data_IF_070894422401
#
_entry.id   IF_070894422401
#
_cell.length_a   1.000
_cell.length_b   1.000
_cell.length_c   1.000
_cell.angle_alpha   90.00
_cell.angle_beta   90.00
_cell.angle_gamma   90.00
#
_symmetry.space_group_name_H-M   'P 1'
#
loop_
_entity.id
_entity.type
_entity.pdbx_description
1 polymer ?
#
# COMPACT_ATOMS: atom_id res chain seq x y z
N UNK A 1 -10.75 36.30 -6.52
CA UNK A 1 -11.70 34.93 -5.52
C UNK A 1 -12.87 33.90 -6.30
N UNK A 2 -12.12 33.34 -6.91
CA UNK A 2 -12.95 32.38 -7.61
C UNK A 2 -13.04 30.84 -6.94
N UNK A 3 -13.71 30.65 -5.62
CA UNK A 3 -13.61 29.36 -5.27
C UNK A 3 -14.78 28.58 -5.78
N UNK A 4 -14.26 27.33 -6.45
CA UNK A 4 -15.49 26.62 -6.96
C UNK A 4 -15.80 25.45 -5.34
N UNK A 5 -16.96 25.06 -5.39
CA UNK A 5 -17.51 24.49 -4.17
C UNK A 5 -18.20 23.24 -4.64
N UNK A 6 -17.32 22.18 -4.97
CA UNK A 6 -18.46 21.11 -4.95
C UNK A 6 -18.76 20.19 -3.87
N UNK A 7 -19.62 20.18 -4.58
CA UNK A 7 -21.12 19.24 -4.11
C UNK A 7 -21.56 18.25 -5.04
N UNK A 8 -21.52 17.37 -4.04
CA UNK A 8 -21.43 15.48 -5.03
C UNK A 8 -23.02 15.20 -5.37
N UNK A 9 -23.52 15.26 -6.36
CA UNK A 9 -25.19 14.74 -6.85
C UNK A 9 -24.78 13.77 -7.88
N UNK A 10 -25.50 12.84 -6.94
CA UNK A 10 -25.45 11.41 -7.94
C UNK A 10 -27.11 11.24 -8.42
N UNK A 11 -26.97 10.80 -9.19
CA UNK A 11 -28.66 9.64 -9.71
C UNK A 11 -28.19 8.74 -10.53
N UNK A 12 -29.07 7.50 -9.47
CA UNK A 12 -28.66 6.36 -10.00
C UNK A 12 -30.35 5.63 -10.21
N UNK A 13 -30.95 5.70 -11.76
CA UNK A 13 -32.28 4.91 -11.36
C UNK A 13 -31.82 3.31 -12.25
N UNK A 14 -32.15 2.67 -10.40
CA UNK A 14 -32.57 1.26 -10.50
C UNK A 14 -34.10 0.59 -10.69
N UNK A 15 -34.09 -0.08 -11.78
CA UNK A 15 -35.35 -0.44 -11.41
C UNK A 15 -36.25 -1.23 -10.83
N UNK A 16 -35.87 -1.79 -10.03
CA UNK A 16 -36.04 -2.58 -8.57
C UNK A 16 -35.31 -2.13 -6.88
N UNK A 17 -36.51 -1.60 -6.18
CA UNK A 17 -36.36 -1.77 -5.10
C UNK A 17 -37.59 -0.61 -4.02
N UNK A 18 -38.87 -0.82 -4.71
CA UNK A 18 -39.93 0.18 -3.89
C UNK A 18 -39.97 -1.45 -2.61
N UNK A 19 -39.58 -0.70 -1.64
CA UNK A 19 -40.14 -1.19 -0.11
C UNK A 19 -40.85 -0.26 0.37
N UNK A 20 -42.02 -0.13 0.44
CA UNK A 20 -43.00 1.13 0.84
C UNK A 20 -42.94 0.98 1.93
N UNK A 21 -42.44 0.78 3.21
CA UNK A 21 -42.57 0.62 4.47
C UNK A 21 -41.47 1.01 5.46
N UNK A 22 -41.52 2.18 5.63
CA UNK A 22 -40.91 3.03 7.30
C UNK A 22 -41.08 4.48 7.59
N UNK A 23 -41.86 4.84 7.93
CA UNK A 23 -41.95 6.46 8.41
C UNK A 23 -41.10 6.72 9.14
N UNK A 24 -39.64 7.02 8.54
CA UNK A 24 -38.89 7.57 9.25
C UNK A 24 -38.42 9.15 8.75
N UNK A 25 -38.57 10.39 9.47
CA UNK A 25 -38.31 11.64 8.95
C UNK A 25 -36.52 11.79 8.19
N UNK A 26 -36.44 11.77 7.25
CA UNK A 26 -35.62 11.75 6.38
C UNK A 26 -34.75 12.89 6.39
N UNK A 27 -33.51 12.22 6.55
CA UNK A 27 -31.79 13.48 7.13
C UNK A 27 -32.41 13.52 5.82
N UNK A 28 -31.67 14.37 5.51
CA UNK A 28 -31.51 14.76 4.06
C UNK A 28 -30.02 14.67 3.67
N UNK A 29 -29.53 13.55 3.60
CA UNK A 29 -27.83 13.46 3.09
C UNK A 29 -27.83 13.84 1.56
N UNK A 30 -26.33 14.50 1.38
CA UNK A 30 -26.64 15.49 0.18
C UNK A 30 -26.12 14.46 -0.52
N UNK A 31 -26.91 14.23 -2.06
CA UNK A 31 -27.03 13.76 -2.97
C UNK A 31 -27.62 12.37 -3.63
N UNK A 32 -28.59 12.13 -3.11
CA UNK A 32 -29.85 11.51 -3.64
C UNK A 32 -31.15 11.62 -4.01
N UNK A 33 -31.36 11.64 -5.42
CA UNK A 33 -33.36 11.28 -5.56
C UNK A 33 -33.50 12.51 -6.35
N UNK A 34 -32.53 12.60 -7.73
CA UNK A 34 -32.72 13.36 -8.46
C UNK A 34 -33.68 13.04 -9.66
N UNK A 35 -34.30 13.22 -10.67
CA UNK A 35 -34.77 12.47 -11.98
C UNK A 35 -34.01 12.89 -13.26
N UNK A 36 -33.09 12.18 -13.73
CA UNK A 36 -31.98 12.24 -14.62
C UNK A 36 -32.19 12.63 -15.63
N UNK A 37 -33.63 12.58 -16.11
CA UNK A 37 -33.98 12.99 -17.46
C UNK A 37 -34.26 14.54 -17.68
N UNK A 38 -33.90 15.28 -16.82
CA UNK A 38 -34.05 16.35 -17.12
C UNK A 38 -33.15 17.53 -17.80
N UNK A 39 -31.60 16.68 -17.64
CA UNK A 39 -30.28 16.85 -17.61
C UNK A 39 -29.39 16.14 -19.38
N UNK A 40 -30.58 15.53 -19.99
CA UNK A 40 -29.56 14.65 -21.07
C UNK A 40 -30.35 15.60 -22.66
N UNK A 41 -30.60 16.88 -22.60
CA UNK A 41 -30.34 17.90 -23.78
C UNK A 41 -28.98 18.65 -24.23
N UNK A 42 -27.97 17.59 -24.30
CA UNK A 42 -26.81 18.39 -25.29
C UNK A 42 -27.54 18.02 -26.61
N UNK A 43 -27.77 19.15 -27.49
CA UNK A 43 -28.29 19.32 -28.62
C UNK A 43 -26.91 19.14 -30.25
N UNK A 44 -27.17 17.58 -30.47
CA UNK A 44 -26.13 17.47 -31.77
C UNK A 44 -26.63 16.32 -32.09
N UNK A 45 -27.31 15.92 -33.06
CA UNK A 45 -28.20 14.86 -33.63
C UNK A 45 -26.70 14.25 -34.10
N UNK A 46 -26.12 13.23 -33.63
CA UNK A 46 -25.20 12.15 -34.39
C UNK A 46 -24.94 10.98 -33.61
N UNK A 47 -25.80 10.11 -34.01
CA UNK A 47 -25.56 8.87 -33.16
C UNK A 47 -24.07 8.39 -33.44
N UNK A 48 -23.59 7.66 -31.94
CA UNK A 48 -22.47 7.32 -31.45
C UNK A 48 -22.45 6.10 -32.11
N UNK A 49 -21.76 5.78 -33.11
CA UNK A 49 -21.34 4.13 -33.52
C UNK A 49 -20.36 3.27 -32.17
N UNK A 50 -20.79 2.22 -31.98
CA UNK A 50 -19.70 1.64 -31.09
C UNK A 50 -18.60 1.32 -31.66
N UNK A 51 -17.38 2.15 -31.34
CA UNK A 51 -15.97 1.56 -31.59
C UNK A 51 -15.91 0.05 -31.13
N UNK A 52 -16.34 -1.20 -32.04
CA UNK A 52 -16.01 -2.37 -31.58
C UNK A 52 -14.19 -2.89 -31.56
N UNK A 53 -13.91 -3.23 -30.71
CA UNK A 53 -12.52 -3.73 -30.95
C UNK A 53 -11.18 -3.22 -30.76
N UNK A 54 -10.18 -2.82 -29.59
CA UNK A 54 -9.13 -3.60 -29.52
C UNK A 54 -8.64 -3.37 -28.09
N UNK A 55 -8.51 -5.05 -27.49
CA UNK A 55 -7.32 -5.15 -26.39
C UNK A 55 -6.49 -3.80 -26.58
N UNK A 56 -6.49 -3.66 -24.81
CA UNK A 56 -5.31 -3.01 -24.68
C UNK A 56 -5.40 -3.09 -23.11
N UNK A 57 -4.56 -3.82 -22.17
CA UNK A 57 -3.65 -3.60 -20.88
C UNK A 57 -3.96 -2.27 -20.33
N UNK A 58 -4.88 -1.57 -19.58
CA UNK A 58 -4.50 -0.65 -19.15
C UNK A 58 -3.62 -0.90 -17.97
N UNK A 59 -2.51 -0.88 -17.52
CA UNK A 59 -2.03 -0.74 -16.32
C UNK A 59 -2.61 0.95 -15.54
N UNK A 60 -2.64 0.26 -14.35
CA UNK A 60 -2.72 1.12 -13.09
C UNK A 60 -1.62 2.64 -13.64
N UNK A 61 -0.38 2.69 -13.72
CA UNK A 61 0.12 3.18 -13.73
C UNK A 61 0.05 4.48 -15.25
N UNK A 62 -0.67 4.39 -15.78
CA UNK A 62 -1.43 5.45 -16.66
C UNK A 62 -2.19 5.87 -16.18
N UNK A 63 -2.81 5.90 -14.68
CA UNK A 63 -3.74 6.75 -14.11
C UNK A 63 -3.05 8.50 -13.92
N UNK A 64 -2.19 7.86 -13.56
CA UNK A 64 -1.06 8.67 -13.16
C UNK A 64 0.22 9.69 -14.23
N UNK A 65 0.13 9.27 -15.38
CA UNK A 65 0.67 9.92 -16.20
C UNK A 65 -0.17 11.41 -16.61
N UNK A 66 0.08 12.76 -16.38
CA UNK A 66 -0.25 13.92 -17.18
C UNK A 66 -0.29 13.14 -18.62
N UNK A 67 -1.28 12.50 -19.04
CA UNK A 67 -1.55 11.77 -20.65
C UNK A 67 -1.91 13.49 -21.09
N UNK A 68 -1.17 13.99 -21.71
CA UNK A 68 -1.39 14.75 -22.93
C UNK A 68 -2.68 15.50 -23.31
N UNK A 69 -2.50 16.75 -21.59
CA UNK A 69 -3.56 17.63 -22.31
C UNK A 69 -3.75 18.12 -24.15
N UNK A 70 -2.33 18.16 -24.53
CA UNK A 70 -2.02 18.11 -26.18
C UNK A 70 -2.98 17.10 -27.00
N UNK A 71 -3.18 15.98 -26.10
CA UNK A 71 -3.97 14.74 -27.10
C UNK A 71 -5.69 15.17 -26.62
N UNK A 72 -6.22 16.02 -25.97
CA UNK A 72 -7.47 15.83 -25.82
C UNK A 72 -7.63 16.66 -26.82
N UNK A 73 -7.43 17.35 -27.63
CA UNK A 73 -7.86 18.16 -29.03
C UNK A 73 -8.63 17.51 -29.78
N UNK A 74 -9.90 16.85 -29.55
CA UNK A 74 -10.91 16.65 -30.59
C UNK A 74 -12.10 16.95 -30.49
N UNK A 75 -12.19 17.78 -32.11
CA UNK A 75 -13.03 18.45 -32.13
C UNK A 75 -14.48 17.92 -31.66
N UNK A 76 -15.66 19.49 -31.15
CA UNK A 76 -16.81 19.02 -30.18
C UNK A 76 -16.88 18.61 -29.04
N UNK A 77 -16.46 19.27 -28.02
CA UNK A 77 -17.13 19.54 -26.67
C UNK A 77 -18.41 20.07 -26.64
N UNK A 78 -19.55 19.92 -27.03
CA UNK A 78 -20.41 20.23 -26.91
C UNK A 78 -20.22 21.12 -25.48
N UNK A 79 -21.27 22.29 -26.08
CA UNK A 79 -21.05 23.23 -25.39
C UNK A 79 -21.94 22.82 -23.93
N UNK A 80 -21.15 22.97 -22.23
CA UNK A 80 -22.02 22.31 -21.41
C UNK A 80 -23.21 23.60 -21.28
N UNK A 81 -24.58 22.64 -21.22
CA UNK A 81 -25.78 23.63 -20.53
C UNK A 81 -25.68 23.95 -19.74
N UNK A 82 -25.27 25.04 -18.88
CA UNK A 82 -25.69 25.81 -17.62
C UNK A 82 -26.97 26.29 -17.50
N UNK A 83 -27.94 26.00 -16.74
CA UNK A 83 -29.02 25.67 -16.34
C UNK A 83 -29.18 26.89 -14.97
N UNK A 84 -30.41 27.60 -14.90
CA UNK A 84 -30.56 28.20 -13.88
C UNK A 84 -31.46 27.66 -12.89
N UNK A 85 -30.85 27.83 -12.13
CA UNK A 85 -31.53 26.53 -10.46
C UNK A 85 -33.25 27.55 -10.51
N UNK A 86 -33.18 28.53 -10.60
CA UNK A 86 -34.30 29.31 -10.04
C UNK A 86 -35.23 28.55 -11.35
N UNK A 87 -34.84 28.83 -12.65
CA UNK A 87 -35.59 28.49 -13.99
C UNK A 87 -35.93 27.32 -14.18
N UNK A 88 -35.25 26.24 -13.14
CA UNK A 88 -35.76 24.92 -12.83
C UNK A 88 -37.03 24.55 -11.97
N UNK A 89 -36.90 25.82 -10.73
CA UNK A 89 -37.65 25.27 -9.83
C UNK A 89 -38.96 26.14 -10.29
N UNK A 90 -39.03 26.62 -11.05
CA UNK A 90 -40.20 27.37 -11.97
C UNK A 90 -40.37 26.79 -12.81
N UNK A 91 -40.12 25.88 -13.60
CA UNK A 91 -40.55 24.42 -14.51
C UNK A 91 -41.85 23.84 -14.02
N UNK A 92 -42.99 23.95 -14.17
CA UNK A 92 -44.46 22.56 -13.85
C UNK A 92 -43.38 21.33 -13.88
N UNK A 93 -43.14 20.92 -14.43
CA UNK A 93 -42.27 19.34 -14.84
C UNK A 93 -41.12 19.63 -14.26
N UNK A 94 -40.59 19.66 -13.43
CA UNK A 94 -39.36 19.65 -12.21
C UNK A 94 -40.02 19.12 -10.57
N UNK A 95 -39.64 17.65 -10.32
CA UNK A 95 -40.18 17.71 -9.30
C UNK A 95 -39.96 18.58 -7.69
N UNK A 96 -40.58 19.15 -6.98
CA UNK A 96 -40.62 20.13 -6.32
C UNK A 96 -39.84 19.52 -4.90
N UNK A 97 -38.04 19.67 -5.12
CA UNK A 97 -37.56 18.93 -3.51
C UNK A 97 -37.35 19.84 -3.24
N UNK A 98 -37.30 20.28 -1.84
CA UNK A 98 -36.40 20.99 -0.53
C UNK A 98 -35.35 21.55 -0.94
N UNK A 99 -34.40 20.26 -1.41
CA UNK A 99 -32.89 20.32 -1.54
C UNK A 99 -32.53 21.88 -2.54
N UNK A 100 -33.22 21.56 -3.75
CA UNK A 100 -33.21 23.14 -4.73
C UNK A 100 -33.77 24.53 -3.60
N UNK A 101 -34.84 24.35 -3.05
CA UNK A 101 -34.76 25.66 -2.15
C UNK A 101 -33.24 26.07 -1.62
N UNK A 102 -32.85 25.08 -0.49
CA UNK A 102 -31.79 25.13 0.08
C UNK A 102 -29.99 25.06 -0.61
N UNK A 103 -30.07 25.12 -2.01
CA UNK A 103 -28.93 25.54 -2.73
C UNK A 103 -29.14 27.24 -3.14
N UNK A 104 -30.19 27.78 -3.49
CA UNK A 104 -30.69 29.22 -3.81
C UNK A 104 -30.63 29.46 -2.79
N UNK A 105 -30.89 29.33 -1.71
CA UNK A 105 -30.31 30.07 -0.46
C UNK A 105 -28.99 30.13 0.28
N UNK A 106 -28.57 28.99 0.06
CA UNK A 106 -26.89 29.25 -0.38
C UNK A 106 -26.12 30.05 -0.98
N UNK A 107 -26.90 30.85 -2.15
CA UNK A 107 -25.98 31.35 -3.32
C UNK A 107 -25.96 31.10 -4.54
N UNK A 108 -26.30 29.47 -4.68
CA UNK A 108 -26.03 28.34 -6.05
C UNK A 108 -27.15 29.01 -7.17
N UNK A 109 -26.68 29.41 -7.98
CA UNK A 109 -27.66 29.77 -9.21
C UNK A 109 -27.68 28.98 -10.45
N UNK A 110 -26.56 28.36 -11.07
CA UNK A 110 -26.56 27.89 -12.17
C UNK A 110 -25.76 26.29 -11.37
N UNK A 111 -26.38 25.36 -12.50
CA UNK A 111 -26.28 23.96 -12.62
C UNK A 111 -25.92 23.32 -14.17
N UNK A 112 -24.87 22.54 -13.89
CA UNK A 112 -24.43 22.05 -15.29
C UNK A 112 -24.28 20.59 -15.14
N UNK A 113 -25.17 19.73 -15.18
CA UNK A 113 -25.08 17.72 -15.70
C UNK A 113 -23.80 17.90 -16.53
N UNK A 114 -22.84 17.19 -16.32
CA UNK A 114 -21.80 16.49 -16.64
C UNK A 114 -21.70 14.75 -16.85
N UNK A 115 -22.06 13.95 -18.09
CA UNK A 115 -22.06 12.50 -17.86
C UNK A 115 -20.83 12.24 -17.72
N UNK A 116 -20.30 11.10 -17.07
CA UNK A 116 -19.67 10.11 -16.84
C UNK A 116 -20.28 8.82 -17.64
N UNK A 117 -19.14 8.16 -17.97
CA UNK A 117 -19.37 6.52 -18.30
C UNK A 117 -18.06 5.90 -17.88
N UNK A 118 -17.97 4.77 -17.23
CA UNK A 118 -17.45 4.04 -16.94
C UNK A 118 -17.95 2.76 -17.10
N UNK A 119 -17.03 1.52 -17.22
CA UNK A 119 -17.06 0.10 -18.06
C UNK A 119 -18.37 -0.53 -17.40
N UNK A 120 -18.74 -0.20 -16.50
CA UNK A 120 -19.80 -1.09 -15.21
C UNK A 120 -21.04 0.30 -14.98
N UNK A 121 -20.67 1.30 -15.39
CA UNK A 121 -22.18 2.20 -14.94
C UNK A 121 -21.88 3.64 -15.66
N UNK A 122 -23.17 4.50 -15.98
CA UNK A 122 -22.82 5.42 -16.25
C UNK A 122 -23.89 6.31 -15.53
N UNK A 123 -23.51 7.80 -15.50
CA UNK A 123 -24.37 8.58 -14.88
C UNK A 123 -24.00 9.91 -15.00
N UNK A 124 -24.30 11.06 -14.26
CA UNK A 124 -24.10 12.43 -14.35
C UNK A 124 -23.29 12.95 -12.71
N UNK A 125 -22.52 13.84 -13.31
CA UNK A 125 -22.48 14.78 -11.84
C UNK A 125 -23.01 16.49 -12.40
N UNK A 126 -23.71 16.31 -11.19
CA UNK A 126 -24.18 17.70 -11.33
C UNK A 126 -22.57 18.80 -10.82
N UNK A 127 -22.33 19.66 -11.38
CA UNK A 127 -21.81 21.12 -10.81
C UNK A 127 -22.35 22.28 -10.85
N UNK A 128 -22.42 22.88 -9.33
CA UNK A 128 -23.24 24.23 -9.29
C UNK A 128 -22.22 25.41 -9.08
N UNK A 129 -22.52 26.18 -9.49
CA UNK A 129 -22.01 27.57 -9.60
C UNK A 129 -23.03 28.50 -8.97
N UNK A 130 -22.02 30.07 -8.66
CA UNK A 130 -22.95 30.83 -7.79
C UNK A 130 -23.42 31.58 -8.73
N UNK A 131 -24.95 32.13 -8.43
CA UNK A 131 -25.68 32.89 -8.67
C UNK A 131 -25.14 34.48 -9.79
N UNK A 132 -23.74 34.54 -9.30
CA UNK A 132 -22.74 36.14 -9.62
C UNK A 132 -21.95 35.35 -10.34
N UNK A 133 -21.81 34.64 -11.39
CA UNK A 133 -20.75 33.13 -11.57
C UNK A 133 -20.64 33.90 -12.78
N UNK A 134 -19.55 34.50 -13.65
CA UNK A 134 -20.05 34.82 -15.18
C UNK A 134 -20.04 33.66 -15.89
N UNK A 135 -21.06 33.46 -17.24
CA UNK A 135 -21.43 32.20 -18.05
C UNK A 135 -20.09 32.01 -19.10
N UNK A 136 -19.83 33.19 -19.55
CA UNK A 136 -19.22 33.34 -20.19
C UNK A 136 -17.16 32.54 -19.75
N UNK A 137 -17.02 32.48 -18.65
CA UNK A 137 -15.79 32.29 -17.99
C UNK A 137 -15.70 30.84 -17.81
N UNK A 138 -17.07 30.44 -17.11
CA UNK A 138 -17.64 29.08 -16.59
C UNK A 138 -17.44 28.12 -17.63
N UNK A 139 -17.96 28.92 -19.32
CA UNK A 139 -18.16 27.78 -19.84
C UNK A 139 -17.07 28.13 -21.23
N UNK A 140 -15.95 28.20 -20.51
CA UNK A 140 -14.43 28.28 -21.30
C UNK A 140 -14.31 26.80 -21.69
N UNK A 141 -13.39 26.28 -22.92
CA UNK A 141 -12.81 24.91 -23.53
C UNK A 141 -12.01 24.79 -22.21
N UNK A 142 -11.28 25.41 -21.32
CA UNK A 142 -10.27 24.69 -20.55
C UNK A 142 -10.82 24.07 -19.00
N UNK A 143 -12.17 24.99 -19.12
CA UNK A 143 -13.21 24.27 -17.95
C UNK A 143 -14.05 23.47 -18.33
N UNK A 144 -14.17 23.02 -19.12
CA UNK A 144 -14.99 22.20 -19.50
C UNK A 144 -14.36 21.25 -19.63
N UNK A 145 -13.15 20.34 -20.11
CA UNK A 145 -11.80 19.36 -20.23
C UNK A 145 -12.27 18.98 -18.76
N UNK A 146 -11.80 19.66 -17.76
CA UNK A 146 -11.56 20.09 -16.52
C UNK A 146 -12.70 19.59 -15.19
N UNK A 147 -14.01 19.64 -16.32
CA UNK A 147 -15.18 19.31 -15.79
C UNK A 147 -15.60 17.72 -15.96
N UNK A 148 -15.08 17.55 -17.23
CA UNK A 148 -15.53 16.32 -17.64
C UNK A 148 -14.60 15.22 -17.57
N UNK A 149 -13.42 15.82 -17.34
CA UNK A 149 -11.91 14.74 -16.47
C UNK A 149 -12.68 14.03 -14.92
N UNK A 150 -12.70 15.67 -13.90
CA UNK A 150 -13.69 15.91 -13.01
C UNK A 150 -15.01 14.90 -12.68
N UNK A 151 -15.82 14.76 -13.57
CA UNK A 151 -16.88 13.94 -13.43
C UNK A 151 -16.86 12.24 -13.88
N UNK A 152 -15.78 12.28 -14.73
CA UNK A 152 -15.11 10.79 -14.64
C UNK A 152 -14.44 10.23 -13.80
N UNK A 153 -13.36 10.98 -13.11
CA UNK A 153 -12.60 10.42 -11.47
C UNK A 153 -14.24 10.73 -10.26
N UNK A 154 -14.97 11.36 -10.50
CA UNK A 154 -15.91 11.01 -9.18
C UNK A 154 -16.43 9.86 -9.61
N UNK A 155 -17.19 9.96 -11.00
CA UNK A 155 -17.68 8.74 -11.55
C UNK A 155 -16.89 7.23 -11.24
N UNK A 156 -15.33 6.81 -11.51
CA UNK A 156 -14.89 5.75 -10.90
C UNK A 156 -15.25 5.61 -9.71
N UNK A 157 -14.60 6.99 -8.70
CA UNK A 157 -14.73 6.49 -7.75
C UNK A 157 -15.88 5.89 -6.67
N UNK A 158 -17.12 6.62 -7.61
CA UNK A 158 -18.01 6.16 -6.79
C UNK A 158 -18.85 4.56 -7.41
N UNK A 159 -18.07 4.54 -8.86
CA UNK A 159 -18.94 3.08 -9.17
C UNK A 159 -17.96 1.64 -8.57
N UNK A 160 -16.80 2.07 -7.97
CA UNK A 160 -16.11 1.22 -6.99
C UNK A 160 -16.23 1.18 -5.71
N UNK A 161 -17.23 2.45 -4.92
CA UNK A 161 -17.94 2.46 -3.99
C UNK A 161 -18.85 1.20 -3.05
N UNK A 162 -19.30 0.28 -4.21
CA UNK A 162 -20.32 -0.59 -3.89
C UNK A 162 -19.83 -1.93 -3.58
N UNK A 163 -18.64 -1.82 -4.06
CA UNK A 163 -17.65 -3.27 -4.16
C UNK A 163 -16.63 -2.80 -2.90
N UNK A 164 -16.53 -1.81 -2.66
CA UNK A 164 -15.18 -1.60 -1.43
C UNK A 164 -16.39 -1.62 -0.11
N UNK A 165 -17.53 -1.20 0.11
CA UNK A 165 -18.35 -1.24 0.94
C UNK A 165 -19.32 -2.46 1.00
N UNK A 166 -19.14 -3.63 -0.02
CA UNK A 166 -19.39 -4.74 0.26
C UNK A 166 -18.32 -6.08 1.09
N UNK A 167 -17.06 -5.65 0.12
CA UNK A 167 -15.96 -5.83 0.74
C UNK A 167 -15.14 -5.84 2.34
N UNK A 168 -15.99 -4.37 2.91
CA UNK A 168 -15.72 -4.09 4.62
C UNK A 168 -16.57 -4.73 5.02
N UNK A 169 -17.68 -4.96 4.74
CA UNK A 169 -18.67 -5.85 5.44
C UNK A 169 -18.85 -7.52 5.77
N UNK A 170 -17.81 -7.57 4.20
CA UNK A 170 -17.40 -8.89 4.63
C UNK A 170 -16.01 -9.49 5.48
N UNK A 171 -15.31 -8.40 5.24
CA UNK A 171 -13.92 -8.49 5.91
C UNK A 171 -14.45 -8.69 7.77
N UNK A 172 -15.28 -7.36 8.19
CA UNK A 172 -16.16 -7.23 9.36
C UNK A 172 -16.62 -8.95 10.18
N UNK A 173 -17.37 -9.20 9.01
CA UNK A 173 -17.75 -11.40 9.12
C UNK A 173 -17.00 -11.84 9.57
N UNK A 174 -16.16 -11.67 8.36
CA UNK A 174 -14.90 -13.13 8.84
C UNK A 174 -14.49 -12.48 9.86
N UNK A 175 -13.95 -11.04 10.43
CA UNK A 175 -13.11 -10.70 11.82
C UNK A 175 -14.12 -11.67 12.81
N UNK A 176 -15.68 -11.11 12.82
CA UNK A 176 -16.00 -11.82 14.00
C UNK A 176 -16.68 -13.04 14.07
N UNK A 177 -16.79 -13.71 13.22
CA UNK A 177 -16.66 -15.58 12.32
C UNK A 177 -15.29 -15.77 13.59
N UNK A 178 -14.11 -15.52 13.02
CA UNK A 178 -12.96 -15.45 13.37
C UNK A 178 -12.65 -15.32 15.02
N UNK A 179 -13.16 -14.11 15.34
CA UNK A 179 -12.71 -13.85 17.12
C UNK A 179 -14.15 -15.10 17.68
N UNK A 180 -15.26 -15.42 17.46
CA UNK A 180 -16.34 -16.14 17.68
C UNK A 180 -15.36 -17.64 18.00
N UNK A 181 -14.81 -17.90 16.86
CA UNK A 181 -14.02 -19.30 17.22
C UNK A 181 -13.17 -19.59 17.58
N UNK A 182 -12.15 -18.16 18.18
CA UNK A 182 -11.15 -18.76 19.20
C UNK A 182 -12.10 -18.09 20.09
N UNK A 183 -13.07 -17.55 20.68
CA UNK A 183 -14.23 -17.58 22.06
C UNK A 183 -14.21 -18.58 22.16
N UNK A 184 -14.86 -19.45 21.17
CA UNK A 184 -15.60 -20.43 21.41
C UNK A 184 -14.66 -21.98 22.01
N UNK A 185 -13.18 -21.68 20.74
CA UNK A 185 -11.92 -22.21 21.58
C UNK A 185 -11.32 -22.04 22.63
N UNK A 186 -11.61 -21.14 23.50
CA UNK A 186 -11.22 -20.52 24.83
C UNK A 186 -12.01 -21.15 25.66
N UNK A 187 -13.45 -21.08 25.55
CA UNK A 187 -13.98 -21.69 26.26
C UNK A 187 -14.45 -23.27 26.80
N UNK A 188 -14.18 -23.73 25.42
CA UNK A 188 -14.00 -25.82 25.02
C UNK A 188 -12.72 -25.90 26.29
N UNK A 189 -11.83 -25.32 25.70
CA UNK A 189 -10.35 -24.93 26.47
C UNK A 189 -10.52 -24.99 28.20
N UNK A 190 -11.59 -24.13 28.86
CA UNK A 190 -12.10 -24.04 30.50
C UNK A 190 -12.88 -24.79 30.48
N UNK A 191 -13.71 -25.63 29.30
CA UNK A 191 -14.99 -26.28 30.47
C UNK A 191 -14.12 -28.22 29.81
N UNK A 192 -12.96 -28.43 29.14
CA UNK A 192 -12.28 -29.60 29.32
C UNK A 192 -11.16 -29.17 30.89
N UNK A 193 -10.68 -28.24 30.48
CA UNK A 193 -9.59 -27.80 32.42
C UNK A 193 -10.80 -28.10 33.25
N UNK A 194 -12.02 -28.05 33.47
CA UNK A 194 -13.52 -28.29 34.57
C UNK A 194 -13.00 -29.80 34.49
N UNK A 195 -13.36 -30.34 33.53
CA UNK A 195 -13.45 -31.60 33.57
C UNK A 195 -12.06 -32.34 33.80
N UNK A 196 -11.27 -31.95 33.61
CA UNK A 196 -10.26 -32.49 33.99
C UNK A 196 -9.79 -32.79 35.37
N UNK A 197 -9.94 -31.09 36.02
CA UNK A 197 -9.70 -31.05 37.82
C UNK A 197 -11.46 -32.27 38.51
N UNK A 198 -12.21 -32.80 37.46
CA UNK A 198 -12.73 -33.45 38.21
C UNK A 198 -11.98 -34.53 37.79
N UNK A 199 -11.87 -35.41 37.04
CA UNK A 199 -10.69 -36.39 36.93
C UNK A 199 -9.57 -36.69 37.28
N UNK A 200 -9.11 -35.79 38.24
CA UNK A 200 -7.60 -35.59 38.94
C UNK A 200 -7.55 -36.50 39.41
N UNK A 201 -7.89 -37.80 39.45
CA UNK A 201 -8.08 -39.26 40.46
C UNK A 201 -7.52 -39.91 39.42
N UNK A 202 -6.52 -40.63 39.11
CA UNK A 202 -6.34 -41.41 38.67
C UNK A 202 -5.27 -41.56 37.17
N UNK A 203 -3.85 -41.09 37.16
CA UNK A 203 -2.95 -41.63 36.59
C UNK A 203 -3.35 -41.76 35.03
N UNK A 204 -2.99 -41.01 33.75
CA UNK A 204 -2.49 -41.23 32.54
C UNK A 204 -1.73 -40.21 31.99
N UNK A 205 -1.24 -40.02 32.69
CA UNK A 205 -0.33 -38.73 32.17
C UNK A 205 0.79 -38.57 31.20
N UNK A 206 0.42 -39.23 29.73
CA UNK A 206 1.39 -39.09 28.98
C UNK A 206 0.61 -39.24 27.15
N UNK A 207 -0.12 -40.04 26.92
CA UNK A 207 -0.78 -39.97 25.38
C UNK A 207 -1.74 -38.88 25.03
N UNK A 208 -2.36 -38.01 26.07
CA UNK A 208 -3.48 -36.87 25.90
C UNK A 208 -2.68 -35.24 25.60
N UNK A 209 -1.61 -35.42 26.20
CA UNK A 209 -0.22 -34.39 25.95
C UNK A 209 0.23 -33.96 24.30
N UNK A 210 0.62 -35.31 23.85
CA UNK A 210 1.04 -35.46 22.86
C UNK A 210 0.30 -35.46 21.91
N UNK A 211 -0.88 -35.91 21.56
CA UNK A 211 -1.95 -35.19 20.91
C UNK A 211 -2.56 -33.97 20.50
N UNK A 212 -2.34 -33.11 21.60
CA UNK A 212 -2.94 -31.83 21.56
C UNK A 212 -1.28 -30.77 20.71
N UNK A 213 -0.13 -31.20 21.69
CA UNK A 213 1.10 -31.03 20.73
C UNK A 213 1.53 -30.84 19.40
N UNK A 214 1.05 -32.30 19.50
CA UNK A 214 1.12 -32.66 17.50
C UNK A 214 0.48 -31.78 16.75
N UNK A 215 -1.17 -31.61 17.09
CA UNK A 215 -2.17 -31.05 16.48
C UNK A 215 -1.71 -29.32 16.29
N UNK A 216 -1.29 -28.68 17.59
CA UNK A 216 -0.80 -27.44 17.60
C UNK A 216 0.68 -27.46 16.41
N UNK A 217 1.43 -28.02 16.76
CA UNK A 217 2.82 -28.33 16.24
C UNK A 217 1.88 -28.53 14.46
N UNK A 218 1.42 -29.43 14.18
CA UNK A 218 1.08 -29.44 12.42
C UNK A 218 -0.06 -28.18 12.09
N UNK A 219 -0.70 -27.15 12.79
CA UNK A 219 -0.72 -25.84 12.64
C UNK A 219 -0.09 -25.23 12.44
N UNK A 220 0.99 -25.03 13.16
CA UNK A 220 2.50 -23.82 13.23
C UNK A 220 2.84 -24.54 12.17
N UNK A 221 3.32 -25.29 11.60
CA UNK A 221 4.06 -25.93 10.51
C UNK A 221 3.04 -25.93 9.47
N UNK A 222 1.67 -26.05 9.33
CA UNK A 222 1.13 -25.36 7.89
C UNK A 222 1.13 -23.74 7.83
N UNK A 223 1.23 -23.20 9.23
CA UNK A 223 1.09 -21.74 9.08
C UNK A 223 2.53 -21.28 8.40
N UNK A 224 3.42 -22.19 8.84
CA UNK A 224 5.13 -22.06 7.99
C UNK A 224 4.94 -22.11 6.66
N UNK A 225 4.55 -23.24 6.62
CA UNK A 225 4.57 -23.80 4.40
C UNK A 225 4.00 -22.70 4.02
N UNK A 226 2.89 -22.28 4.61
CA UNK A 226 1.95 -21.16 4.06
C UNK A 226 2.94 -19.96 4.00
N UNK A 227 3.43 -19.38 4.63
CA UNK A 227 4.91 -18.67 4.82
C UNK A 227 6.00 -19.09 4.03
N UNK A 228 6.24 -20.01 3.64
CA UNK A 228 6.86 -20.92 2.19
C UNK A 228 7.18 -20.24 1.17
N UNK A 229 5.33 -20.09 0.63
CA UNK A 229 5.19 -20.39 -0.55
C UNK A 229 5.30 -19.01 -0.90
N UNK A 230 5.91 -18.35 -0.26
CA UNK A 230 5.73 -16.35 -0.73
C UNK A 230 4.75 -16.13 -0.35
N UNK A 231 4.37 -14.68 -0.11
CA UNK A 231 3.46 -13.30 -0.11
C UNK A 231 2.73 -13.06 -1.60
N UNK A 232 2.14 -14.53 -2.21
CA UNK A 232 1.24 -13.85 -3.42
C UNK A 232 2.75 -13.47 -4.92
N UNK A 233 4.14 -12.92 -4.31
CA UNK A 233 5.03 -13.03 -5.48
C UNK A 233 5.51 -14.36 -5.99
N UNK A 234 6.35 -13.81 -7.45
CA UNK A 234 6.57 -14.91 -7.99
C UNK A 234 8.15 -15.30 -7.35
N UNK A 235 7.63 -16.93 -7.12
CA UNK A 235 9.52 -17.18 -6.48
C UNK A 235 10.52 -17.16 -7.33
N UNK A 236 11.52 -16.51 -7.08
CA UNK A 236 12.77 -16.81 -8.36
C UNK A 236 12.89 -17.89 -8.93
N UNK A 237 12.69 -17.60 -10.41
CA UNK A 237 13.19 -18.84 -11.04
C UNK A 237 14.48 -19.48 -10.63
N UNK A 238 14.94 -20.79 -10.68
CA UNK A 238 16.09 -21.13 -10.74
C UNK A 238 16.70 -20.55 -11.43
N UNK A 239 18.57 -20.68 -11.37
CA UNK A 239 19.26 -20.20 -11.55
C UNK A 239 20.35 -21.38 -12.84
N UNK A 240 20.47 -20.82 -13.92
CA UNK A 240 21.12 -21.85 -14.85
C UNK A 240 22.27 -22.58 -14.32
N UNK A 241 23.39 -23.61 -14.60
CA UNK A 241 24.53 -23.76 -14.19
C UNK A 241 25.30 -22.74 -14.48
N UNK A 242 25.06 -22.44 -16.11
CA UNK A 242 26.38 -21.69 -15.96
C UNK A 242 26.18 -20.02 -15.52
N UNK A 243 25.27 -19.59 -14.59
CA UNK A 243 24.98 -18.24 -14.01
C UNK A 243 25.30 -19.15 -12.23
N UNK A 244 25.35 -20.06 -12.00
CA UNK A 244 25.53 -21.18 -10.94
C UNK A 244 27.32 -20.92 -10.48
N UNK A 245 27.91 -21.04 -11.91
CA UNK A 245 29.17 -21.14 -12.12
C UNK A 245 29.73 -20.07 -11.44
N UNK A 246 29.48 -18.79 -12.15
CA UNK A 246 29.70 -17.37 -12.01
C UNK A 246 29.27 -17.10 -10.74
N UNK A 247 28.05 -17.65 -9.78
CA UNK A 247 28.23 -16.94 -8.66
C UNK A 247 29.03 -17.55 -8.02
N UNK A 248 29.45 -19.03 -7.79
CA UNK A 248 30.84 -19.76 -7.60
C UNK A 248 31.36 -18.87 -7.80
N UNK A 249 32.12 -19.05 -8.42
CA UNK A 249 33.65 -18.10 -9.10
C UNK A 249 33.75 -16.73 -7.76
N UNK A 250 32.80 -15.92 -7.98
CA UNK A 250 32.61 -14.79 -7.73
C UNK A 250 32.57 -14.81 -6.03
N UNK A 251 31.72 -15.32 -5.78
CA UNK A 251 31.59 -15.62 -4.33
C UNK A 251 33.10 -16.48 -3.63
N UNK A 252 33.87 -17.25 -4.66
CA UNK A 252 34.78 -17.77 -3.82
C UNK A 252 36.27 -16.56 -4.01
N UNK A 253 35.81 -16.17 -4.96
CA UNK A 253 36.95 -14.93 -5.39
C UNK A 253 36.75 -13.72 -4.18
N UNK A 254 35.61 -13.35 -3.56
CA UNK A 254 35.20 -12.18 -3.16
C UNK A 254 35.67 -12.72 -1.64
N UNK A 255 35.64 -13.85 -1.06
CA UNK A 255 35.52 -14.00 -0.02
C UNK A 255 36.67 -14.34 0.56
N UNK A 256 38.24 -15.25 -1.08
CA UNK A 256 39.58 -15.14 -0.87
C UNK A 256 40.40 -13.67 -0.68
N UNK A 257 39.86 -12.98 -1.63
CA UNK A 257 40.14 -11.73 -1.13
C UNK A 257 39.83 -10.67 -0.20
N UNK A 258 38.43 -10.62 0.55
CA UNK A 258 38.61 -10.47 1.88
C UNK A 258 39.07 -11.17 3.17
N UNK A 259 39.26 -12.70 3.09
CA UNK A 259 39.89 -13.37 4.10
C UNK A 259 41.26 -13.39 4.26
N UNK A 260 42.38 -12.71 2.93
CA UNK A 260 43.50 -12.90 2.87
C UNK A 260 43.63 -11.40 3.27
N UNK A 261 42.43 -10.31 3.00
CA UNK A 261 42.48 -9.16 4.14
C UNK A 261 42.32 -9.38 5.95
N UNK A 262 41.43 -10.28 6.21
CA UNK A 262 41.70 -10.34 7.47
C UNK A 262 42.73 -10.95 7.95
N UNK A 263 43.41 -11.74 6.97
CA UNK A 263 44.87 -12.37 7.70
C UNK A 263 45.48 -10.96 7.90
N UNK A 264 45.68 -10.24 6.79
CA UNK A 264 46.69 -9.48 6.69
C UNK A 264 46.21 -8.05 7.81
N UNK A 265 44.99 -7.86 8.07
CA UNK A 265 44.63 -6.88 9.15
C UNK A 265 44.99 -7.25 10.62
N UNK A 266 44.70 -8.81 10.67
CA UNK A 266 45.58 -9.74 12.27
C UNK A 266 46.71 -9.32 12.27
N UNK A 267 47.69 -9.63 11.05
CA UNK A 267 49.00 -9.67 11.62
C UNK A 267 49.35 -8.38 11.33
N UNK A 268 49.28 -7.36 11.28
CA UNK A 268 49.13 -5.84 11.45
C UNK A 268 48.64 -5.11 12.56
N UNK A 269 47.86 -5.98 13.29
CA UNK A 269 47.26 -5.38 14.65
C UNK A 269 47.23 -6.42 15.57
N UNK A 270 48.25 -7.12 15.98
CA UNK A 270 48.53 -8.45 16.93
C UNK A 270 46.79 -8.90 17.20
N UNK A 271 46.49 -9.76 16.17
CA UNK A 271 44.82 -9.80 16.06
C UNK A 271 43.98 -8.84 16.97
N UNK A 272 44.31 -7.35 16.81
CA UNK A 272 42.74 -6.91 17.25
C UNK A 272 41.62 -6.37 16.66
N UNK A 273 42.17 -6.72 15.45
CA UNK A 273 40.73 -6.82 14.19
C UNK A 273 41.13 -7.94 13.43
N UNK A 274 39.91 -8.57 13.61
CA UNK A 274 39.05 -9.72 13.52
C UNK A 274 37.68 -9.58 12.55
N UNK A 275 38.00 -9.24 11.37
CA UNK A 275 36.49 -9.53 10.74
C UNK A 275 35.76 -10.53 10.71
N UNK A 276 34.70 -10.16 11.00
CA UNK A 276 33.53 -11.27 10.85
C UNK A 276 33.06 -11.51 9.61
N UNK A 277 33.53 -12.56 8.69
CA UNK A 277 33.65 -13.22 7.63
C UNK A 277 31.97 -13.65 7.11
N UNK A 278 31.46 -13.79 8.37
CA UNK A 278 30.05 -14.51 8.68
C UNK A 278 28.95 -13.59 7.39
N UNK A 279 29.02 -12.28 8.19
CA UNK A 279 28.14 -11.17 7.41
C UNK A 279 28.23 -10.79 5.77
N UNK A 280 29.91 -10.86 5.46
CA UNK A 280 30.17 -10.99 4.32
C UNK A 280 30.19 -12.03 3.57
N UNK A 281 29.71 -13.32 4.09
CA UNK A 281 29.26 -14.01 3.37
C UNK A 281 27.90 -13.93 2.75
N UNK A 282 26.86 -13.85 3.88
CA UNK A 282 25.78 -13.51 3.63
C UNK A 282 25.92 -11.90 2.53
N UNK A 283 26.59 -10.83 2.24
CA UNK A 283 26.44 -10.32 1.28
C UNK A 283 27.19 -10.82 0.16
N UNK A 284 27.89 -11.84 -0.01
CA UNK A 284 28.35 -12.51 -1.23
C UNK A 284 27.27 -13.35 -1.80
N UNK A 285 26.42 -13.32 -1.02
CA UNK A 285 25.36 -14.12 -1.69
C UNK A 285 24.21 -13.07 -2.82
N UNK A 286 23.92 -11.90 -2.07
CA UNK A 286 23.24 -10.90 -2.06
C UNK A 286 24.11 -10.46 -3.85
N UNK A 287 25.27 -10.10 -3.85
CA UNK A 287 26.01 -9.29 -4.49
C UNK A 287 26.11 -10.50 -6.11
N UNK A 288 26.20 -11.44 -5.62
CA UNK A 288 26.24 -12.75 -7.12
C UNK A 288 25.11 -13.38 -7.02
N UNK A 289 24.52 -13.99 -6.10
CA UNK A 289 23.67 -14.67 -6.23
C UNK A 289 22.12 -13.96 -6.06
N UNK A 290 21.89 -12.59 -5.74
CA UNK A 290 20.69 -11.98 -6.18
C UNK A 290 21.26 -10.65 -6.65
N UNK A 291 22.16 -10.70 -7.72
CA UNK A 291 22.52 -9.26 -8.71
C UNK A 291 21.31 -8.24 -8.25
N UNK A 292 20.46 -8.48 -9.33
CA UNK A 292 19.28 -8.06 -9.67
C UNK A 292 18.48 -7.41 -8.46
N UNK A 293 18.81 -7.74 -7.18
CA UNK A 293 17.78 -7.34 -6.19
C UNK A 293 17.90 -5.26 -5.88
N UNK A 294 17.18 -5.17 -5.33
CA UNK A 294 17.59 -3.65 -5.16
C UNK A 294 18.40 -3.21 -4.12
N UNK A 295 18.21 -4.61 -3.13
CA UNK A 295 19.74 -4.45 -1.69
C UNK A 295 20.59 -5.00 -2.28
N UNK A 296 20.84 -5.64 -3.28
CA UNK A 296 22.49 -5.73 -3.96
C UNK A 296 22.86 -4.75 -4.40
N UNK A 297 22.00 -3.31 -4.62
CA UNK A 297 22.85 -2.65 -5.52
C UNK A 297 23.78 -1.59 -4.52
N UNK A 298 25.25 -1.91 -4.71
CA UNK A 298 26.98 -1.15 -4.78
C UNK A 298 26.16 -0.22 -3.53
N UNK A 299 25.44 0.85 -4.23
CA UNK A 299 25.04 1.55 -3.22
C UNK A 299 24.52 1.50 -1.95
N UNK A 300 23.52 0.38 -1.57
CA UNK A 300 23.04 -0.15 -0.50
C UNK A 300 24.26 -1.03 0.21
N UNK A 301 25.09 -1.69 -0.31
CA UNK A 301 26.38 -2.52 -0.12
C UNK A 301 26.94 -1.62 1.31
N UNK A 302 27.83 -0.06 0.28
CA UNK A 302 28.63 0.70 1.20
C UNK A 302 28.35 1.15 2.15
N UNK A 303 26.99 2.60 1.61
CA UNK A 303 25.90 3.11 2.43
C UNK A 303 25.60 2.64 3.62
N UNK A 304 25.13 1.57 2.96
CA UNK A 304 24.26 0.71 4.24
C UNK A 304 25.06 0.03 5.83
N UNK A 305 26.24 -0.38 5.43
CA UNK A 305 27.52 -0.71 6.03
C UNK A 305 27.99 0.62 6.81
N UNK A 306 28.19 1.73 6.50
CA UNK A 306 28.01 3.07 6.79
C UNK A 306 27.80 3.71 8.11
N UNK A 307 26.54 3.56 7.73
CA UNK A 307 25.11 4.21 8.24
C UNK A 307 24.63 2.75 9.70
N UNK A 308 25.27 1.56 9.43
CA UNK A 308 24.61 0.84 9.90
C UNK A 308 25.50 0.40 11.13
N UNK A 309 26.93 1.11 10.58
CA UNK A 309 28.02 1.02 11.23
C UNK A 309 28.25 2.44 12.47
N UNK A 310 28.33 3.41 11.84
CA UNK A 310 27.98 4.72 12.62
C UNK A 310 26.94 5.15 13.42
N UNK A 311 25.65 4.42 13.80
CA UNK A 311 24.23 4.27 14.31
C UNK A 311 24.77 3.21 15.57
N UNK A 312 25.30 2.28 15.29
CA UNK A 312 25.48 1.54 16.31
C UNK A 312 26.73 1.56 17.14
N UNK A 313 27.56 2.04 16.20
CA UNK A 313 28.96 2.69 16.95
C UNK A 313 28.21 4.18 18.23
N UNK A 314 27.49 4.63 17.84
CA UNK A 314 26.82 5.40 19.24
C UNK A 314 26.49 5.26 20.31
N UNK A 315 26.26 3.95 20.48
CA UNK A 315 25.45 3.27 21.04
C UNK A 315 26.84 2.76 22.04
N UNK A 316 27.72 2.42 21.81
CA UNK A 316 28.77 1.97 22.44
C UNK A 316 29.31 3.12 23.63
N UNK A 317 29.07 4.49 23.13
CA UNK A 317 29.39 5.55 23.91
C UNK A 317 28.83 5.38 25.49
N UNK A 318 28.12 5.04 25.04
CA UNK A 318 26.76 4.83 26.51
C UNK A 318 27.26 4.12 27.77
N UNK A 319 27.75 4.70 28.64
CA UNK A 319 28.16 3.67 30.19
C UNK A 319 26.96 2.59 30.23
N UNK A 320 27.85 1.21 30.70
CA UNK A 320 27.29 0.38 31.08
C UNK A 320 26.52 0.22 32.13
N UNK A 321 26.36 0.92 33.37
CA UNK A 321 25.80 1.69 34.31
C UNK A 321 24.42 2.08 33.43
N UNK A 322 24.26 2.66 32.54
CA UNK A 322 22.56 3.28 31.94
C UNK A 322 22.45 2.18 30.66
N UNK A 323 22.90 1.60 30.12
CA UNK A 323 22.28 0.45 28.81
C UNK A 323 23.63 -0.48 29.35
N UNK A 324 22.74 -1.61 29.63
CA UNK A 324 23.76 -2.91 29.26
C UNK A 324 24.20 -3.80 28.05
N UNK A 325 25.20 -4.35 27.63
CA UNK A 325 25.16 -5.05 26.57
C UNK A 325 24.13 -5.97 26.23
N UNK A 326 23.18 -6.27 26.71
CA UNK A 326 22.53 -6.74 25.67
C UNK A 326 21.31 -6.56 25.13
N UNK A 327 21.12 -5.24 25.90
CA UNK A 327 20.08 -4.10 25.53
C UNK A 327 21.14 -2.89 24.44
N UNK A 328 22.29 -3.04 24.41
CA UNK A 328 22.80 -2.67 23.28
C UNK A 328 22.57 -3.63 21.70
N UNK A 329 22.74 -4.56 21.89
CA UNK A 329 23.12 -5.45 20.70
C UNK A 329 21.22 -5.72 20.46
N UNK A 330 20.43 -5.48 21.23
CA UNK A 330 19.12 -4.89 20.71
C UNK A 330 18.69 -4.06 19.99
N UNK A 331 18.66 -2.62 20.55
CA UNK A 331 18.80 -1.07 20.21
C UNK A 331 19.94 -1.05 18.97
N UNK A 332 20.94 -1.00 19.03
CA UNK A 332 21.74 -0.16 18.00
C UNK A 332 21.24 -0.85 16.53
N UNK A 333 21.00 -2.06 16.57
CA UNK A 333 21.20 -2.71 15.30
C UNK A 333 19.56 -2.02 15.61
N UNK A 334 18.54 -2.39 15.66
CA UNK A 334 17.26 -1.55 15.60
C UNK A 334 16.92 -0.34 14.85
N UNK A 335 17.67 1.00 15.72
CA UNK A 335 18.15 1.87 15.23
C UNK A 335 18.50 1.85 13.97
N UNK A 336 19.42 1.23 13.72
CA UNK A 336 20.54 1.02 12.66
C UNK A 336 20.13 0.66 11.19
N UNK A 337 18.67 -0.53 11.42
CA UNK A 337 17.70 -0.77 10.33
C UNK A 337 16.70 0.07 10.18
N UNK A 338 16.27 0.43 10.86
CA UNK A 338 15.35 1.71 10.99
C UNK A 338 15.63 2.91 9.91
N UNK A 339 16.89 3.31 10.44
CA UNK A 339 17.78 4.29 9.80
C UNK A 339 17.86 3.79 8.11
N UNK A 340 18.57 2.64 7.66
CA UNK A 340 18.51 2.52 6.55
C UNK A 340 17.42 2.03 5.74
N UNK A 341 16.35 1.64 6.69
CA UNK A 341 15.31 1.46 5.60
C UNK A 341 14.40 3.08 5.61
N UNK A 342 14.51 4.09 6.72
CA UNK A 342 14.25 5.11 6.21
C UNK A 342 15.03 6.46 5.08
N UNK A 343 16.34 5.80 4.80
CA UNK A 343 17.43 6.43 3.72
C UNK A 343 17.24 5.80 2.64
N UNK A 344 16.68 4.73 2.69
CA UNK A 344 16.33 4.06 1.19
C UNK A 344 17.36 3.20 0.97
N UNK A 345 18.15 2.71 1.57
CA UNK A 345 19.52 1.81 1.64
C UNK A 345 19.69 0.63 2.46
N UNK A 346 18.58 -0.30 2.65
CA UNK A 346 18.51 -1.60 3.16
C UNK A 346 19.69 -2.28 2.53
N UNK A 347 20.70 -3.05 3.51
CA UNK A 347 21.11 -3.65 3.15
C UNK A 347 21.75 -4.87 4.23
N UNK A 348 20.77 -6.05 4.47
CA UNK A 348 20.78 -7.14 5.54
C UNK A 348 22.40 -7.42 6.05
N UNK A 349 23.18 -7.81 5.15
CA UNK A 349 24.66 -8.11 6.28
C UNK A 349 24.95 -7.38 7.42
N UNK A 350 24.58 -5.63 6.84
CA UNK A 350 25.35 -4.25 7.89
C UNK A 350 24.03 -4.53 9.22
N UNK A 351 22.98 -5.34 9.09
CA UNK A 351 22.30 -5.31 10.33
C UNK A 351 22.92 -6.48 11.02
N UNK A 352 23.14 -7.35 10.63
CA UNK A 352 24.73 -8.12 11.54
C UNK A 352 25.98 -7.75 11.68
N UNK A 353 26.67 -7.09 11.11
CA UNK A 353 27.52 -6.07 11.59
C UNK A 353 27.18 -4.99 12.69
N UNK A 354 26.27 -4.51 12.89
CA UNK A 354 25.58 -3.38 13.59
C UNK A 354 25.22 -4.16 15.38
N UNK A 355 25.39 -5.56 14.96
CA UNK A 355 25.11 -5.98 16.54
C UNK A 355 26.22 -6.04 17.65
N UNK A 356 27.48 -6.36 16.25
CA UNK A 356 28.74 -6.48 16.65
C UNK A 356 29.40 -4.96 17.11
N UNK A 357 28.92 -4.14 16.31
CA UNK A 357 29.44 -2.75 16.62
C UNK A 357 28.94 -2.11 17.81
N UNK A 358 27.65 -2.41 17.97
CA UNK A 358 27.01 -2.18 19.35
C UNK A 358 27.67 -3.08 20.96
N UNK A 359 28.23 -3.93 20.85
CA UNK A 359 28.75 -5.00 21.77
C UNK A 359 29.79 -3.77 22.55
N UNK A 360 30.53 -3.28 21.61
CA UNK A 360 31.61 -1.97 22.28
C UNK A 360 33.04 -2.98 22.62
N UNK A 361 32.77 -3.90 22.07
CA UNK A 361 34.47 -4.59 21.91
C UNK A 361 35.54 -4.34 20.28
N UNK A 362 34.39 -3.14 19.35
CA UNK A 362 35.33 -2.88 18.33
C UNK A 362 35.21 -1.28 18.16
N UNK A 363 36.22 -0.33 17.86
CA UNK A 363 36.48 0.44 17.77
C UNK A 363 36.23 1.55 16.08
N UNK A 364 36.29 2.59 16.54
CA UNK A 364 36.40 3.49 14.86
C UNK A 364 37.22 2.79 13.87
N UNK A 365 38.60 2.06 14.15
CA UNK A 365 39.58 1.32 13.32
C UNK A 365 38.81 0.25 12.53
N UNK A 366 37.97 -0.56 13.47
CA UNK A 366 37.32 -1.77 13.23
C UNK A 366 36.46 -1.42 11.94
N UNK A 367 35.34 -0.43 12.15
CA UNK A 367 34.46 -0.14 11.48
C UNK A 367 35.04 1.13 10.07
N UNK A 368 36.09 1.92 9.88
CA UNK A 368 36.80 1.91 8.61
C UNK A 368 37.64 0.25 8.16
N UNK A 369 37.77 -0.27 8.75
CA UNK A 369 38.10 -1.85 8.10
C UNK A 369 36.94 -2.29 7.40
N UNK A 370 36.14 -2.86 8.23
CA UNK A 370 34.41 -3.44 7.24
C UNK A 370 34.13 -2.44 6.16
N UNK A 371 34.02 -1.33 6.48
CA UNK A 371 33.48 -0.40 5.35
C UNK A 371 34.32 -0.69 4.11
N UNK A 372 35.78 -1.06 4.38
CA UNK A 372 36.88 -0.64 3.08
C UNK A 372 36.83 -1.81 2.73
N UNK A 373 36.81 -3.20 3.49
CA UNK A 373 35.86 -4.77 2.98
C UNK A 373 34.83 -4.39 2.22
N UNK A 374 34.02 -3.68 2.58
CA UNK A 374 32.65 -3.57 1.73
C UNK A 374 32.38 -3.13 0.19
N UNK A 375 33.39 -2.12 0.25
CA UNK A 375 34.22 -1.59 -0.89
C UNK A 375 34.72 -2.50 -1.52
N UNK A 376 35.89 -3.15 -1.38
CA UNK A 376 36.73 -3.88 -2.00
C UNK A 376 35.94 -5.42 -3.01
N UNK A 377 35.05 -5.70 -1.52
CA UNK A 377 33.90 -6.93 -2.17
C UNK A 377 32.77 -6.15 -2.83
N UNK A 378 32.32 -5.45 -3.56
CA UNK A 378 31.49 -4.51 -4.55
C UNK A 378 32.34 -4.69 -5.71
N UNK A 379 33.71 -4.15 -6.31
CA UNK A 379 34.30 -4.44 -7.15
C UNK A 379 34.55 -6.34 -7.68
N UNK A 380 33.81 -6.08 -8.57
CA UNK A 380 34.09 -7.63 -9.56
C UNK A 380 35.54 -8.60 -9.44
#
# INVERSE_FOLDING_TARGET
NGGFWISEFLEYVSPSLFDSNKGEKSRCIPGVGLAGMLWTESSGAGGIRPLHGRESHVSMHRLASAASLSEMHHPQASQLGWRDLKSLLEDPDTPKDSRFDAYIASGFGLAAGVPFETFLSKGIVLFLARSTADKEQIDTVENRVFLTCSAQNIGAVITGSHARRACLIRKQKLRAEAFRKVQHGLDQEQKVKRSLRSLESESSSLSVTLGHWKRSFHRRMRGWAHKCRGGQLQIPPPMTWGECFYTLLGCFVGLLVLSTMNELAMDISDNDLNLLIGPFGAAMTLLYGLSSAPASQPRNVILGQAVAGAISMSFTYIPDSIMSIWMRRAVGPAFAIAAMVKLGIPHPPAGAHSVIYASGDYGWKFYFLVVLASMISVVP
#
